data_IF_570716687533
#
_entry.id   IF_570716687533
#
_cell.length_a   1.000
_cell.length_b   1.000
_cell.length_c   1.000
_cell.angle_alpha   90.00
_cell.angle_beta   90.00
_cell.angle_gamma   90.00
#
_symmetry.space_group_name_H-M   'P 1'
#
loop_
_entity.id
_entity.type
_entity.pdbx_description
1 polymer ?
#
# COMPACT_ATOMS: atom_id res chain seq x y z
N UNK A 1 -6.48 1.41 -29.06
CA UNK A 1 -6.28 2.11 -27.80
C UNK A 1 -5.42 2.68 -27.87
N UNK A 2 -5.01 3.75 -27.85
CA UNK A 2 -3.54 4.58 -27.61
C UNK A 2 -3.02 3.71 -26.32
N UNK A 3 -1.69 3.38 -26.63
CA UNK A 3 -0.81 2.62 -25.32
C UNK A 3 -0.46 4.23 -24.34
N UNK A 4 -0.85 4.13 -23.01
CA UNK A 4 -0.21 5.09 -22.34
C UNK A 4 1.12 5.23 -22.45
N UNK A 5 1.32 6.63 -22.96
CA UNK A 5 2.79 6.81 -22.56
C UNK A 5 3.32 6.73 -21.25
N UNK A 6 4.79 6.17 -21.24
CA UNK A 6 5.29 5.44 -20.25
C UNK A 6 5.20 6.14 -19.05
N UNK A 7 5.93 7.27 -19.04
CA UNK A 7 5.44 8.74 -18.14
C UNK A 7 4.38 8.61 -17.31
N UNK A 8 2.82 8.54 -18.00
CA UNK A 8 1.81 8.28 -17.01
C UNK A 8 1.86 6.94 -16.58
N UNK A 9 2.19 6.18 -16.89
CA UNK A 9 2.00 4.40 -16.48
C UNK A 9 2.81 4.80 -14.61
N UNK A 10 4.35 5.26 -15.07
CA UNK A 10 5.43 5.66 -13.85
C UNK A 10 4.64 6.64 -12.99
N UNK A 11 3.93 7.58 -13.36
CA UNK A 11 3.72 8.64 -12.54
C UNK A 11 2.24 7.51 -11.55
N UNK A 12 1.51 7.11 -12.04
CA UNK A 12 0.44 6.33 -11.33
C UNK A 12 1.38 5.13 -10.74
N UNK A 13 2.00 4.31 -11.25
CA UNK A 13 2.59 3.22 -10.44
C UNK A 13 3.14 4.14 -9.32
N UNK A 14 4.05 5.21 -8.78
CA UNK A 14 4.27 5.81 -8.04
C UNK A 14 3.46 6.21 -7.14
N UNK A 15 2.40 6.92 -7.55
CA UNK A 15 1.37 7.43 -6.86
C UNK A 15 0.84 6.07 -5.89
N UNK A 16 0.30 4.78 -6.41
CA UNK A 16 -0.15 3.65 -5.96
C UNK A 16 0.83 3.04 -5.17
N UNK A 17 1.91 3.22 -4.79
CA UNK A 17 3.13 3.11 -3.91
C UNK A 17 3.23 4.08 -3.20
N UNK A 18 2.92 4.80 -3.38
CA UNK A 18 2.71 5.46 -2.04
C UNK A 18 1.25 5.60 -1.23
N UNK A 19 0.39 5.09 -1.86
CA UNK A 19 -0.60 5.04 -1.18
C UNK A 19 -0.55 4.02 -0.35
N UNK A 20 -0.25 2.81 -0.86
CA UNK A 20 -0.04 1.26 0.20
C UNK A 20 1.01 1.86 1.66
N UNK A 21 1.99 2.20 1.25
CA UNK A 21 3.05 2.90 2.16
C UNK A 21 2.02 3.84 3.00
N UNK A 22 1.02 4.66 2.85
CA UNK A 22 0.02 5.48 3.73
C UNK A 22 -0.77 4.52 4.76
N UNK A 23 -1.16 3.64 3.73
CA UNK A 23 -1.89 2.28 4.29
C UNK A 23 -1.82 1.56 5.18
N UNK A 24 -0.17 1.26 4.63
CA UNK A 24 0.42 0.32 6.01
C UNK A 24 0.48 1.02 6.97
N UNK A 25 1.19 2.56 7.15
CA UNK A 25 1.39 3.03 8.62
C UNK A 25 0.14 3.33 9.01
N UNK A 26 -0.91 3.69 8.04
CA UNK A 26 -2.50 3.64 9.13
C UNK A 26 -3.01 2.42 9.63
N UNK A 27 -2.76 1.16 8.91
CA UNK A 27 -3.09 -0.48 9.66
C UNK A 27 -2.43 -0.40 10.67
N UNK A 28 -0.71 -0.03 10.81
CA UNK A 28 0.01 -0.51 11.90
C UNK A 28 -0.54 0.35 13.05
N UNK A 29 -0.59 1.84 13.30
CA UNK A 29 -1.28 2.48 13.60
C UNK A 29 -2.58 2.19 14.69
N UNK A 30 -2.83 1.62 13.76
CA UNK A 30 -4.48 1.40 14.06
C UNK A 30 -4.89 -0.05 14.94
N UNK A 31 -3.81 -0.94 14.44
CA UNK A 31 -3.74 -2.10 14.79
C UNK A 31 -3.23 -2.39 15.78
N UNK A 32 -2.63 -1.43 16.44
CA UNK A 32 -2.14 -1.57 17.92
C UNK A 32 -2.51 -0.21 18.74
N UNK A 33 -3.17 0.72 18.47
CA UNK A 33 -3.55 2.20 19.21
C UNK A 33 -5.11 2.24 19.13
N UNK A 34 -5.90 1.32 18.46
CA UNK A 34 -7.52 1.11 18.74
C UNK A 34 -7.87 0.90 19.64
N UNK A 35 -8.64 1.63 21.08
CA UNK A 35 -9.34 1.06 21.97
C UNK A 35 -11.15 0.56 22.00
N UNK A 36 -11.47 0.40 22.82
CA UNK A 36 -13.01 0.38 22.79
C UNK A 36 -13.79 -1.43 22.97
N UNK A 37 -14.93 -1.28 23.12
CA UNK A 37 -15.48 -2.22 22.98
C UNK A 37 -15.14 -3.67 21.78
N UNK A 38 -15.32 -3.09 20.51
CA UNK A 38 -14.43 -3.44 19.74
C UNK A 38 -13.67 -3.65 19.41
N UNK A 39 -12.59 -3.18 19.74
CA UNK A 39 -11.21 -2.90 19.53
C UNK A 39 -10.23 -4.11 18.90
N UNK A 40 -10.67 -5.53 19.46
CA UNK A 40 -9.82 -6.14 19.10
C UNK A 40 -10.31 -6.98 18.06
N UNK A 41 -11.09 -7.04 17.66
CA UNK A 41 -11.44 -7.84 16.08
C UNK A 41 -11.33 -6.95 15.00
N UNK A 42 -11.47 -5.72 15.48
CA UNK A 42 -10.98 -4.60 14.57
C UNK A 42 -9.11 -4.64 14.41
N UNK A 43 -8.73 -4.15 15.43
CA UNK A 43 -7.13 -4.62 15.47
C UNK A 43 -6.46 -5.73 15.04
N UNK A 44 -7.58 -7.17 15.01
CA UNK A 44 -6.70 -8.08 14.26
C UNK A 44 -6.84 -8.16 13.18
N UNK A 45 -7.93 -7.96 12.82
CA UNK A 45 -8.04 -7.46 10.94
C UNK A 45 -7.27 -7.03 10.21
N UNK A 46 -6.72 -5.24 10.64
CA UNK A 46 -5.67 -4.35 10.93
C UNK A 46 -4.73 -4.70 10.82
N UNK A 47 -3.91 -5.77 11.47
CA UNK A 47 -2.78 -6.09 11.74
C UNK A 47 -2.38 -7.35 10.16
N UNK A 48 -3.35 -8.23 10.30
CA UNK A 48 -3.25 -8.85 8.92
C UNK A 48 -2.88 -8.11 7.89
N UNK A 49 -3.70 -7.07 7.69
CA UNK A 49 -3.73 -6.26 6.33
C UNK A 49 -2.84 -5.49 5.59
N UNK A 50 -1.86 -4.89 7.32
CA UNK A 50 -0.65 -4.63 7.17
C UNK A 50 0.23 -5.29 5.73
N UNK A 51 0.18 -6.80 6.08
CA UNK A 51 1.46 -7.63 5.47
C UNK A 51 0.61 -8.27 3.88
N UNK A 52 -0.32 -7.55 3.63
CA UNK A 52 -1.19 -7.72 2.53
C UNK A 52 -0.89 -6.32 1.81
N UNK A 53 -0.75 -5.42 2.40
CA UNK A 53 -0.51 -3.92 1.52
C UNK A 53 1.21 -3.84 1.69
N UNK A 54 2.03 -4.58 2.45
CA UNK A 54 3.66 -4.60 2.39
C UNK A 54 3.43 -5.70 1.05
N UNK A 55 2.45 -6.48 0.82
CA UNK A 55 3.06 -7.40 -0.40
C UNK A 55 2.90 -6.06 -1.53
N UNK A 56 1.64 -5.59 -1.61
CA UNK A 56 1.20 -4.81 -2.49
C UNK A 56 2.17 -3.76 -3.03
N UNK A 57 2.95 -2.93 -1.94
CA UNK A 57 3.91 -2.24 -2.08
C UNK A 57 4.79 -2.66 -2.25
N UNK A 58 5.47 -3.91 -2.48
CA UNK A 58 6.43 -4.92 -3.09
C UNK A 58 6.46 -4.73 -4.60
N UNK A 59 5.62 -5.38 -4.87
CA UNK A 59 5.10 -5.68 -6.23
C UNK A 59 5.00 -3.99 -7.10
N UNK A 60 4.29 -3.21 -6.55
CA UNK A 60 4.37 -1.82 -7.34
C UNK A 60 5.91 -1.57 -7.68
N UNK A 61 6.92 -1.79 -6.05
CA UNK A 61 8.37 -0.80 -6.06
C UNK A 61 8.90 -2.01 -7.43
N UNK A 62 8.96 -3.10 -7.44
CA UNK A 62 9.40 -4.15 -8.42
C UNK A 62 9.07 -3.80 -10.12
N UNK A 63 7.87 -3.67 -10.11
CA UNK A 63 7.04 -2.61 -11.11
C UNK A 63 7.75 -1.27 -11.70
N UNK A 64 7.97 0.06 -10.49
CA UNK A 64 8.32 0.64 -11.32
C UNK A 64 9.89 0.71 -11.54
N UNK A 65 10.36 -0.35 -10.78
CA UNK A 65 12.14 -0.35 -11.44
C UNK A 65 12.25 -1.06 -12.34
N UNK A 66 11.12 -2.05 -12.95
CA UNK A 66 11.40 -2.62 -14.37
C UNK A 66 10.82 -1.79 -15.40
N UNK A 67 10.21 -0.37 -14.87
CA UNK A 67 9.65 0.64 -15.99
C UNK A 67 10.70 1.14 -15.95
N UNK A 68 11.75 1.34 -15.36
CA UNK A 68 12.85 2.48 -15.72
C UNK A 68 12.35 4.08 -14.28
N UNK A 69 11.53 3.35 -13.31
CA UNK A 69 11.49 4.47 -12.38
C UNK A 69 12.45 3.99 -10.95
N UNK A 70 12.63 5.28 -10.51
CA UNK A 70 13.19 5.19 -8.71
C UNK A 70 12.45 5.23 -7.71
#
# INVERSE_FOLDING_TARGET
>A
MAKPKKGKVLEHLIQAYTMECETILNYLANSVMLDGVRAEEIKSSLAADVAEELTHATELAKRIKQVGGR
#
